data_IF_488952142288
#
_entry.id   IF_488952142288
#
_cell.length_a   1.000
_cell.length_b   1.000
_cell.length_c   1.000
_cell.angle_alpha   90.00
_cell.angle_beta   90.00
_cell.angle_gamma   90.00
#
_symmetry.space_group_name_H-M   'P 1'
#
loop_
_entity.id
_entity.type
_entity.pdbx_description
1 polymer ?
#
# COMPACT_ATOMS: atom_id res chain seq x y z
N UNK A 1 6.74 -21.09 -4.58
CA UNK A 1 6.43 -20.66 -3.84
C UNK A 1 7.45 -19.65 -2.68
N UNK A 2 8.62 -19.47 -2.84
CA UNK A 2 9.64 -18.55 -1.42
C UNK A 2 9.05 -17.19 -2.36
N UNK A 3 9.50 -16.82 -3.70
CA UNK A 3 9.63 -15.68 -4.63
C UNK A 3 7.91 -15.08 -4.28
N UNK A 4 6.72 -15.20 -4.17
CA UNK A 4 5.17 -15.06 -4.13
C UNK A 4 5.19 -14.06 -2.65
N UNK A 5 5.83 -15.25 -1.72
CA UNK A 5 5.97 -14.53 -0.61
C UNK A 5 6.98 -13.46 -0.23
N UNK A 6 8.05 -13.35 -0.58
CA UNK A 6 8.94 -12.33 -0.97
C UNK A 6 8.37 -10.52 -1.17
N UNK A 7 7.31 -10.74 -2.56
CA UNK A 7 6.83 -9.84 -2.99
C UNK A 7 5.35 -9.38 -2.12
N UNK A 8 4.86 -10.57 -1.56
CA UNK A 8 3.60 -10.07 -0.99
C UNK A 8 4.05 -9.42 0.71
N UNK A 9 5.19 -9.85 0.96
CA UNK A 9 6.24 -9.14 2.60
C UNK A 9 6.47 -7.74 2.31
N UNK A 10 7.33 -7.87 1.08
CA UNK A 10 7.80 -6.20 0.59
C UNK A 10 6.43 -5.12 0.29
N UNK A 11 5.41 -5.12 -0.35
CA UNK A 11 4.03 -5.17 -0.61
C UNK A 11 3.73 -4.14 1.06
N UNK A 12 3.34 -5.59 1.96
CA UNK A 12 2.63 -5.27 3.18
C UNK A 12 3.62 -4.64 4.06
N UNK A 13 5.09 -4.54 4.00
CA UNK A 13 6.06 -3.63 4.68
C UNK A 13 5.80 -1.99 4.50
N UNK A 14 6.14 -1.73 3.21
CA UNK A 14 5.78 -0.19 2.28
C UNK A 14 4.48 0.17 2.99
N UNK A 15 3.42 -0.67 2.66
CA UNK A 15 2.08 -0.45 3.00
C UNK A 15 2.09 0.47 4.59
N UNK A 16 2.83 -0.46 5.66
CA UNK A 16 2.38 -0.28 6.68
C UNK A 16 3.64 1.29 6.95
N UNK A 17 4.64 1.11 6.34
CA UNK A 17 5.51 2.71 6.73
C UNK A 17 4.86 3.37 5.90
N UNK A 18 4.20 3.53 4.88
CA UNK A 18 3.62 4.40 4.28
C UNK A 18 2.18 4.94 5.30
N UNK A 19 1.52 4.31 6.05
CA UNK A 19 0.47 4.69 6.44
C UNK A 19 0.55 4.74 7.98
N UNK A 20 1.13 3.82 8.50
CA UNK A 20 1.96 4.67 9.41
C UNK A 20 2.88 6.50 9.99
N UNK A 21 3.32 6.64 8.35
CA UNK A 21 3.66 7.72 8.49
C UNK A 21 2.82 9.08 8.06
N UNK A 22 1.52 8.80 7.34
CA UNK A 22 0.59 9.26 6.94
C UNK A 22 -0.34 9.82 8.05
N UNK A 23 -0.63 8.52 9.03
CA UNK A 23 -2.05 8.59 9.66
C UNK A 23 -1.21 8.59 11.20
N UNK A 24 0.19 8.49 11.99
CA UNK A 24 0.21 8.35 12.78
C UNK A 24 0.85 9.81 13.47
N UNK A 25 0.61 9.87 14.37
CA UNK A 25 1.35 11.59 14.96
C UNK A 25 2.76 10.97 15.56
N UNK A 26 3.86 11.52 15.17
CA UNK A 26 4.81 11.85 15.82
C UNK A 26 5.18 12.10 17.57
N UNK A 27 4.22 12.82 17.69
CA UNK A 27 3.92 13.12 19.43
C UNK A 27 3.05 12.28 19.83
N UNK A 28 3.07 10.87 20.48
CA UNK A 28 2.45 10.33 20.96
C UNK A 28 2.05 10.71 22.38
N UNK A 29 0.29 10.88 22.49
CA UNK A 29 -0.27 11.06 23.86
C UNK A 29 -0.54 10.04 24.88
N UNK A 30 -0.93 8.77 23.99
CA UNK A 30 -1.31 7.68 24.19
C UNK A 30 -1.04 6.83 24.07
N UNK A 31 -0.92 5.44 24.39
CA UNK A 31 -0.16 4.14 23.54
C UNK A 31 -1.17 3.40 22.43
N UNK A 32 -2.61 3.48 22.58
CA UNK A 32 -3.61 3.00 21.79
C UNK A 32 -4.02 4.13 20.16
N UNK A 33 -4.29 3.43 19.25
CA UNK A 33 -4.74 4.42 18.12
C UNK A 33 -6.21 5.28 18.34
N UNK A 34 -6.14 6.39 18.43
CA UNK A 34 -7.17 7.63 18.35
C UNK A 34 -8.42 7.39 17.41
N UNK A 35 -9.34 6.95 17.49
CA UNK A 35 -10.46 7.24 16.38
C UNK A 35 -9.95 7.87 15.26
N UNK A 36 -9.44 8.46 15.28
CA UNK A 36 -9.10 9.78 13.86
C UNK A 36 -7.97 8.67 13.21
N UNK A 37 -7.21 8.32 14.03
CA UNK A 37 -5.88 7.85 13.49
C UNK A 37 -6.28 6.50 13.10
N UNK A 38 -7.03 5.21 13.90
CA UNK A 38 -8.07 3.94 13.39
C UNK A 38 -8.26 4.39 11.74
N UNK A 39 -9.27 5.45 11.57
CA UNK A 39 -10.40 5.67 10.49
C UNK A 39 -9.14 6.57 9.30
N UNK A 40 -8.50 6.97 9.23
CA UNK A 40 -7.13 7.40 8.97
C UNK A 40 -6.72 6.41 7.86
N UNK A 41 -5.98 5.34 9.23
CA UNK A 41 -5.20 3.90 8.76
C UNK A 41 -6.46 2.79 7.54
N UNK A 42 -7.65 2.52 8.09
CA UNK A 42 -8.52 2.09 6.96
C UNK A 42 -8.13 2.81 5.41
N UNK A 43 -8.43 4.01 5.62
CA UNK A 43 -8.61 4.81 4.23
C UNK A 43 -7.59 4.74 3.73
N UNK A 44 -5.92 4.82 4.39
CA UNK A 44 -4.85 4.84 4.16
C UNK A 44 -4.64 3.51 3.18
N UNK A 45 -4.74 2.17 3.54
CA UNK A 45 -4.56 0.95 2.86
C UNK A 45 -5.71 0.91 2.00
N UNK A 46 -7.01 1.61 1.61
CA UNK A 46 -7.76 1.34 0.96
C UNK A 46 -7.13 2.16 -0.82
N UNK A 47 -6.78 3.48 -0.28
CA UNK A 47 -5.90 4.19 -1.31
C UNK A 47 -4.70 3.45 -1.66
N UNK A 48 -4.11 2.65 -0.69
CA UNK A 48 -2.87 2.42 -1.47
C UNK A 48 -2.55 1.12 -2.14
N UNK A 49 -3.68 0.14 -1.96
CA UNK A 49 -4.08 -1.09 -2.68
C UNK A 49 -4.25 -0.33 -4.20
N UNK A 50 -5.53 0.47 -4.13
CA UNK A 50 -6.29 1.27 -5.30
C UNK A 50 -5.11 1.44 -6.12
N UNK A 51 -3.60 2.60 -5.47
CA UNK A 51 -2.64 3.13 -5.91
C UNK A 51 -1.78 2.14 -6.56
N UNK A 52 -1.26 0.79 -6.26
CA UNK A 52 -0.45 0.00 -6.53
C UNK A 52 -1.29 -0.99 -7.46
N UNK A 53 -2.61 -0.99 -7.92
CA UNK A 53 -3.07 -1.85 -8.78
C UNK A 53 -3.18 -0.62 -10.29
N UNK A 54 -3.91 0.79 -10.05
CA UNK A 54 -3.28 1.73 -10.82
C UNK A 54 -1.58 1.44 -11.61
N UNK A 55 -0.59 2.00 -10.58
CA UNK A 55 0.42 1.89 -11.23
C UNK A 55 0.79 0.38 -11.87
N UNK A 56 0.38 -0.72 -11.29
CA UNK A 56 0.34 -2.07 -11.89
C UNK A 56 0.29 -1.96 -13.50
N UNK A 57 -1.27 -1.49 -13.64
CA UNK A 57 -1.92 -1.43 -15.06
C UNK A 57 -0.84 -0.56 -15.94
N UNK A 58 -0.83 0.67 -15.36
CA UNK A 58 -0.29 1.99 -16.35
C UNK A 58 1.58 1.34 -16.53
N UNK A 59 2.05 0.42 -15.75
CA UNK A 59 3.38 -0.52 -15.44
C UNK A 59 3.28 -1.64 -16.80
N UNK A 60 2.28 -2.54 -16.75
CA UNK A 60 1.96 -2.97 -18.28
C UNK A 60 1.77 -2.37 -18.83
N UNK A 61 0.95 -1.14 -19.26
CA UNK A 61 1.03 -0.01 -20.51
C UNK A 61 1.94 -0.20 -21.15
N UNK A 62 3.06 0.58 -20.60
CA UNK A 62 4.17 0.89 -20.65
C UNK A 62 5.18 0.20 -21.21
N UNK A 63 5.85 -1.35 -20.63
CA UNK A 63 6.05 -1.95 -20.87
C UNK A 63 5.71 -3.16 -22.24
N UNK A 64 4.89 -2.31 -23.06
CA UNK A 64 4.04 -3.17 -24.19
C UNK A 64 3.65 -4.56 -23.76
N UNK A 65 3.75 -4.90 -22.65
CA UNK A 65 3.07 -6.16 -22.34
C UNK A 65 1.56 -6.27 -22.49
N UNK A 66 0.82 -5.87 -23.15
CA UNK A 66 -0.01 -6.17 -23.93
C UNK A 66 -0.92 -7.16 -24.01
N UNK A 67 -1.89 -8.50 -23.48
CA UNK A 67 -2.01 -9.42 -23.72
C UNK A 67 -2.94 -9.60 -24.70
N UNK A 68 -2.91 -8.33 -26.28
CA UNK A 68 -3.23 -8.52 -27.15
C UNK A 68 -2.88 -7.93 -27.96
N UNK A 69 -1.42 -7.70 -28.12
CA UNK A 69 -0.24 -7.76 -29.47
C UNK A 69 0.07 -9.02 -30.01
N UNK A 70 -0.45 -9.65 -30.10
CA UNK A 70 -0.19 -11.13 -31.26
C UNK A 70 -1.81 -11.88 -30.86
#
# INVERSE_FOLDING_TARGET
MRHELDMVTDVFNRMVATCASKCLNQRYSEGELTKGEAVCVDRCVGKFIEANKVIGEKLRESSGMNPGGM
#
